data_IF_308234260328
#
_entry.id   IF_308234260328
#
_cell.length_a   1.000
_cell.length_b   1.000
_cell.length_c   1.000
_cell.angle_alpha   90.00
_cell.angle_beta   90.00
_cell.angle_gamma   90.00
#
_symmetry.space_group_name_H-M   'P 1'
#
loop_
_entity.id
_entity.type
_entity.pdbx_description
1 polymer ?
#
# COMPACT_ATOMS: atom_id res chain seq x y z
N UNK A 1 22.83 -1.61 -0.46
CA UNK A 1 22.00 -0.74 -0.87
C UNK A 1 21.32 -0.74 0.12
N UNK A 2 20.40 -0.38 0.40
CA UNK A 2 19.06 0.09 1.51
C UNK A 2 17.88 -0.35 0.23
N UNK A 3 16.85 -0.82 0.98
CA UNK A 3 15.48 -0.68 0.32
C UNK A 3 14.74 0.82 -0.29
N UNK A 4 14.95 2.12 0.24
CA UNK A 4 14.62 3.04 -0.42
C UNK A 4 16.02 3.60 -1.74
N UNK A 5 17.43 3.07 -1.21
CA UNK A 5 18.01 3.33 -2.11
C UNK A 5 18.06 2.66 -3.54
N UNK A 6 17.68 1.81 -3.78
CA UNK A 6 17.44 0.80 -4.80
C UNK A 6 15.88 1.23 -5.48
N UNK A 7 15.05 1.65 -4.62
CA UNK A 7 13.18 2.11 -5.67
C UNK A 7 13.53 3.69 -5.73
N UNK A 8 14.62 4.38 -5.21
CA UNK A 8 14.89 5.74 -5.85
C UNK A 8 15.69 5.79 -7.03
N UNK A 9 16.60 4.31 -7.32
CA UNK A 9 17.19 4.20 -8.69
C UNK A 9 15.93 3.95 -9.50
N UNK A 10 14.92 2.76 -9.42
CA UNK A 10 14.25 2.56 -10.02
C UNK A 10 13.71 3.87 -10.88
N UNK A 11 13.02 4.97 -10.08
CA UNK A 11 12.47 5.84 -10.05
C UNK A 11 13.22 6.85 -10.86
N UNK A 12 14.82 7.05 -11.35
CA UNK A 12 15.40 7.61 -12.07
C UNK A 12 15.22 7.21 -13.62
N UNK A 13 15.29 5.80 -13.20
CA UNK A 13 15.52 5.36 -14.82
C UNK A 13 13.90 4.87 -15.59
N UNK A 14 12.67 6.03 -15.48
CA UNK A 14 11.79 5.62 -16.12
C UNK A 14 10.85 7.31 -15.52
N UNK A 15 10.38 7.62 -16.58
CA UNK A 15 9.23 8.60 -16.87
C UNK A 15 7.69 7.84 -16.35
N UNK A 16 7.33 6.52 -16.29
CA UNK A 16 6.28 6.17 -15.40
C UNK A 16 6.59 6.12 -14.27
N UNK A 17 5.13 6.14 -13.92
CA UNK A 17 5.71 6.01 -11.95
C UNK A 17 5.97 4.51 -11.81
N UNK A 18 6.61 4.06 -10.81
CA UNK A 18 7.31 3.10 -10.26
C UNK A 18 6.23 1.88 -9.22
N UNK A 19 6.15 1.11 -9.10
CA UNK A 19 5.71 0.56 -7.99
C UNK A 19 5.63 -0.60 -7.21
N UNK A 20 6.10 -0.39 -5.85
CA UNK A 20 6.64 -1.38 -4.97
C UNK A 20 5.82 -1.59 -4.19
N UNK A 21 5.72 -2.83 -3.74
CA UNK A 21 4.59 -3.88 -3.08
C UNK A 21 4.91 -4.74 -2.22
N UNK A 22 4.75 -4.32 -0.95
CA UNK A 22 5.47 -4.95 0.51
C UNK A 22 4.06 -6.05 0.75
N UNK A 23 4.58 -7.37 1.08
CA UNK A 23 3.64 -8.70 0.89
C UNK A 23 3.93 -9.42 2.22
N UNK A 24 3.09 -9.70 2.93
CA UNK A 24 3.28 -10.84 3.97
C UNK A 24 1.95 -11.59 4.36
N UNK A 25 1.80 -12.48 5.60
CA UNK A 25 1.35 -13.39 5.41
C UNK A 25 -0.67 -13.27 5.99
N UNK A 26 -0.63 -12.09 6.31
CA UNK A 26 -1.36 -11.67 7.72
C UNK A 26 -1.39 -10.28 7.92
N UNK A 27 -2.93 -9.29 8.41
CA UNK A 27 -2.74 -7.71 8.80
C UNK A 27 -1.61 -7.96 9.90
N UNK A 28 -1.00 -7.14 10.08
CA UNK A 28 -0.46 -6.71 11.41
C UNK A 28 1.07 -7.41 11.33
N UNK A 29 1.59 -8.21 10.78
CA UNK A 29 2.68 -8.81 10.22
C UNK A 29 4.22 -7.60 10.09
N UNK A 30 3.91 -6.39 9.93
CA UNK A 30 5.30 -5.55 10.05
C UNK A 30 5.05 -4.92 8.85
N UNK A 31 3.97 -5.25 7.52
CA UNK A 31 3.83 -4.33 6.43
C UNK A 31 3.93 -2.86 6.43
N UNK A 32 2.56 -2.80 7.16
CA UNK A 32 2.74 -0.58 7.81
C UNK A 32 4.18 -0.01 8.00
N UNK A 33 4.63 -1.15 8.96
CA UNK A 33 5.70 -0.28 9.67
C UNK A 33 6.39 -0.15 8.76
N UNK A 34 7.24 -1.28 8.14
CA UNK A 34 8.48 -1.32 7.14
C UNK A 34 7.81 -0.61 5.97
N UNK A 35 6.54 0.07 5.80
CA UNK A 35 6.28 1.29 4.55
C UNK A 35 6.92 2.33 5.15
N UNK A 36 6.35 2.90 6.35
CA UNK A 36 7.03 3.68 7.38
C UNK A 36 7.99 4.16 7.55
N UNK A 37 8.84 2.99 8.04
CA UNK A 37 10.13 2.64 8.19
C UNK A 37 11.02 3.50 6.59
N UNK A 38 10.76 3.10 5.88
CA UNK A 38 11.51 3.32 3.99
C UNK A 38 10.67 5.02 4.05
N UNK A 39 9.35 5.66 4.25
CA UNK A 39 9.01 6.38 3.91
C UNK A 39 9.49 7.54 4.47
N UNK A 40 10.39 7.57 6.11
CA UNK A 40 11.36 8.10 6.76
C UNK A 40 12.46 8.51 6.40
N UNK A 41 13.13 7.10 5.63
CA UNK A 41 14.23 6.98 4.65
C UNK A 41 14.30 8.06 3.62
N UNK A 42 13.08 7.89 2.71
CA UNK A 42 12.72 8.57 1.87
C UNK A 42 13.05 10.27 2.03
N UNK A 43 11.71 10.72 2.99
CA UNK A 43 11.85 11.91 3.38
C UNK A 43 13.58 12.38 3.91
N UNK A 44 14.26 11.87 4.53
CA UNK A 44 16.04 11.74 4.70
C UNK A 44 16.54 12.75 3.72
N UNK A 45 15.78 11.67 1.83
CA UNK A 45 17.04 11.81 0.50
C UNK A 45 16.43 13.31 0.10
N UNK A 46 15.31 13.92 0.75
CA UNK A 46 15.12 14.99 0.22
C UNK A 46 13.64 14.37 -0.42
N UNK A 47 13.51 13.36 -0.67
CA UNK A 47 11.93 12.72 -1.49
C UNK A 47 10.94 13.52 -1.07
N UNK A 48 9.57 13.78 -1.83
CA UNK A 48 8.79 14.58 -1.76
C UNK A 48 7.50 13.70 -1.40
N UNK A 49 7.48 12.54 -0.56
CA UNK A 49 6.18 11.52 -0.15
C UNK A 49 5.38 11.94 0.79
N UNK A 50 4.42 11.62 0.66
CA UNK A 50 3.17 11.55 1.51
C UNK A 50 2.42 10.43 1.27
N UNK A 51 1.65 10.29 2.23
CA UNK A 51 0.42 9.50 2.90
C UNK A 51 -1.07 9.76 1.99
N UNK A 52 -1.41 9.06 1.33
CA UNK A 52 -2.24 8.58 0.44
C UNK A 52 -3.36 7.94 1.46
N UNK A 53 -2.98 6.59 1.84
CA UNK A 53 -3.93 6.36 3.13
C UNK A 53 -2.80 5.11 3.65
N UNK A 54 -3.40 4.57 4.74
CA UNK A 54 -2.80 3.95 5.79
C UNK A 54 -3.79 3.64 6.63
N UNK A 55 -3.77 1.99 7.00
CA UNK A 55 -4.76 1.66 7.80
C UNK A 55 -5.45 1.78 9.18
N UNK A 56 -6.19 2.37 9.48
CA UNK A 56 -6.89 3.11 10.55
C UNK A 56 -6.45 2.36 11.90
N UNK A 57 -6.49 0.83 12.31
CA UNK A 57 -5.92 0.13 13.17
C UNK A 57 -4.57 0.05 13.82
N UNK A 58 -3.87 0.73 13.51
CA UNK A 58 -2.11 0.44 14.28
C UNK A 58 -1.84 0.15 15.40
N UNK A 59 -0.79 -0.41 15.51
CA UNK A 59 0.07 -0.71 16.88
C UNK A 59 0.61 0.69 16.98
N UNK A 60 1.21 1.02 18.37
CA UNK A 60 1.46 2.03 19.12
C UNK A 60 2.62 2.49 18.93
N UNK A 61 3.27 1.83 18.23
CA UNK A 61 4.81 1.81 17.67
C UNK A 61 5.12 2.43 15.86
N UNK A 62 3.80 1.84 15.42
CA UNK A 62 3.51 1.95 13.84
C UNK A 62 2.83 3.21 13.93
N UNK A 63 1.62 3.94 14.94
CA UNK A 63 1.10 4.93 15.06
C UNK A 63 2.09 5.95 14.97
N UNK A 64 3.81 5.85 16.11
CA UNK A 64 4.64 7.07 15.80
C UNK A 64 5.66 7.19 14.75
N UNK A 65 5.26 6.30 13.77
CA UNK A 65 6.02 6.00 12.70
C UNK A 65 5.24 7.09 11.35
N UNK A 66 3.87 7.11 11.59
CA UNK A 66 3.31 8.08 11.02
C UNK A 66 3.33 9.73 10.96
N UNK A 67 3.65 9.98 12.29
CA UNK A 67 4.27 11.29 12.49
C UNK A 67 4.99 11.49 11.93
N UNK A 68 5.55 13.13 11.12
CA UNK A 68 6.27 13.47 10.13
C UNK A 68 6.25 13.31 9.31
N UNK A 69 5.39 12.38 8.31
CA UNK A 69 5.26 12.13 7.26
C UNK A 69 3.80 13.18 6.62
N UNK A 70 4.19 13.76 5.64
CA UNK A 70 2.83 14.81 5.02
C UNK A 70 1.21 13.75 4.49
N UNK A 71 0.30 13.97 5.15
CA UNK A 71 -0.85 13.37 4.25
C UNK A 71 -1.76 14.27 3.77
N UNK A 72 -1.65 13.34 2.77
CA UNK A 72 -3.14 13.81 1.67
C UNK A 72 -4.29 13.44 2.38
N UNK A 73 -5.13 14.38 2.37
CA UNK A 73 -6.49 13.93 3.70
C UNK A 73 -7.54 13.39 2.34
N UNK A 74 -8.46 12.26 3.18
CA UNK A 74 -9.02 11.71 2.84
C UNK A 74 -10.40 11.97 1.83
N UNK A 75 -11.30 11.86 1.35
CA UNK A 75 -12.21 12.05 0.97
C UNK A 75 -13.22 11.45 1.37
N UNK A 76 -14.81 11.82 2.11
CA UNK A 76 -15.55 11.49 2.87
C UNK A 76 -16.64 11.10 1.77
N UNK A 77 -17.66 9.72 1.55
CA UNK A 77 -18.46 9.36 0.88
C UNK A 77 -19.92 9.12 1.37
N UNK A 78 -20.43 9.79 1.43
CA UNK A 78 -22.04 9.63 1.59
C UNK A 78 -22.49 8.15 1.52
N UNK A 79 -22.85 6.91 1.85
CA UNK A 79 -23.65 6.09 2.09
C UNK A 79 -24.05 5.67 3.09
N UNK A 80 -25.62 5.18 2.94
CA UNK A 80 -26.34 4.58 3.38
C UNK A 80 -26.38 5.61 5.07
N UNK A 81 -26.66 6.77 5.11
CA UNK A 81 -26.77 7.60 6.24
C UNK A 81 -25.36 7.60 6.85
N UNK A 82 -24.68 7.42 6.25
CA UNK A 82 -22.86 7.40 7.60
C UNK A 82 -22.10 7.93 5.69
N UNK A 83 -21.09 9.37 6.71
CA UNK A 83 -19.91 9.60 5.90
C UNK A 83 -18.76 8.32 6.07
N UNK A 84 -18.38 8.08 4.87
CA UNK A 84 -17.19 6.60 4.65
C UNK A 84 -15.65 7.62 4.03
N UNK A 85 -14.71 7.30 4.95
CA UNK A 85 -13.50 7.85 4.36
C UNK A 85 -13.04 7.13 3.35
N UNK A 86 -12.79 7.70 2.00
CA UNK A 86 -11.67 6.63 1.16
C UNK A 86 -10.33 7.52 0.60
N UNK A 87 -9.69 6.90 0.20
CA UNK A 87 -8.28 7.61 -0.07
C UNK A 87 -8.86 8.72 -1.73
N UNK A 88 -8.43 10.04 -1.45
CA UNK A 88 -8.57 10.93 -2.37
C UNK A 88 -7.66 11.29 -3.48
N UNK A 89 -7.92 9.87 -4.47
CA UNK A 89 -7.53 9.88 -5.93
C UNK A 89 -6.77 11.17 -6.74
N UNK A 90 -8.23 12.21 -6.71
CA UNK A 90 -8.10 13.64 -7.51
C UNK A 90 -6.86 14.61 -6.81
N UNK A 91 -7.42 14.63 -5.27
CA UNK A 91 -6.39 15.25 -4.41
C UNK A 91 -4.69 14.56 -4.75
N UNK A 92 -4.70 13.16 -4.74
CA UNK A 92 -2.90 12.79 -5.01
C UNK A 92 -3.02 13.30 -6.26
N UNK A 93 -3.24 13.31 -7.26
CA UNK A 93 -2.63 13.31 -8.85
C UNK A 93 -2.53 14.86 -8.82
N UNK A 94 -3.77 15.74 -8.10
CA UNK A 94 -3.60 17.65 -8.38
C UNK A 94 -2.37 17.81 -7.74
N UNK A 95 -2.07 16.83 -6.15
CA UNK A 95 -0.59 17.50 -5.31
C UNK A 95 0.49 17.08 -6.09
N UNK A 96 0.59 16.04 -6.77
CA UNK A 96 1.65 14.97 -7.37
C UNK A 96 2.89 14.64 -6.61
N UNK A 97 2.36 14.12 -5.61
CA UNK A 97 4.09 13.88 -5.27
C UNK A 97 4.74 12.91 -5.51
N UNK A 98 6.29 12.63 -5.29
CA UNK A 98 6.88 12.00 -5.99
C UNK A 98 6.62 10.81 -5.56
N UNK A 99 6.56 10.45 -4.38
CA UNK A 99 6.26 8.98 -4.13
C UNK A 99 4.63 9.10 -3.20
N UNK A 100 3.57 8.25 -3.28
CA UNK A 100 2.51 7.87 -2.51
C UNK A 100 2.45 7.11 -1.96
N UNK A 101 2.24 6.71 -0.37
CA UNK A 101 2.20 5.64 0.12
C UNK A 101 0.58 5.22 0.03
N UNK A 102 -0.12 4.06 -0.23
CA UNK A 102 -1.20 3.48 -0.44
C UNK A 102 -1.37 1.82 0.08
N UNK A 103 -1.59 1.93 1.31
CA UNK A 103 -1.94 1.05 1.98
C UNK A 103 -3.22 -0.26 1.42
N UNK A 104 -3.24 -1.26 1.93
CA UNK A 104 -4.22 -2.55 2.16
C UNK A 104 -5.26 -2.40 0.63
N UNK A 105 -4.25 -2.94 -0.54
CA UNK A 105 -4.47 -2.44 -1.79
C UNK A 105 -5.54 -3.54 -2.51
N UNK A 106 -5.78 -4.18 -1.67
CA UNK A 106 -6.93 -5.12 -2.01
C UNK A 106 -8.20 -4.89 -1.47
N UNK A 107 -8.26 -3.55 -0.60
CA UNK A 107 -9.47 -3.21 -0.85
C UNK A 107 -10.77 -2.65 -1.56
N UNK A 108 -12.48 -2.92 -1.12
CA UNK A 108 -12.86 -2.49 -2.11
C UNK A 108 -13.42 -1.27 -1.73
N UNK A 109 -13.41 -0.34 -2.66
CA UNK A 109 -13.76 0.85 -1.82
C UNK A 109 -15.22 1.33 -2.21
N UNK A 110 -15.66 2.20 -1.54
CA UNK A 110 -17.57 2.35 -1.00
C UNK A 110 -17.65 2.66 -2.54
N UNK A 111 -19.31 2.07 -2.41
CA UNK A 111 -20.33 2.53 -3.70
C UNK A 111 -20.16 3.71 -3.47
N UNK A 112 -20.40 4.23 -4.81
CA UNK A 112 -20.14 5.79 -5.24
C UNK A 112 -18.56 6.30 -5.65
N UNK A 113 -17.68 5.58 -5.05
CA UNK A 113 -16.27 5.59 -5.50
C UNK A 113 -16.51 5.85 -7.35
N UNK A 114 -15.55 6.24 -7.74
CA UNK A 114 -14.97 6.59 -9.34
C UNK A 114 -14.30 4.57 -9.91
N UNK A 115 -14.02 4.42 -9.24
CA UNK A 115 -13.14 3.05 -8.89
C UNK A 115 -13.41 1.97 -8.21
N UNK A 116 -14.00 0.57 -8.53
CA UNK A 116 -14.57 -0.90 -7.35
C UNK A 116 -13.42 -0.79 -6.93
N UNK A 117 -12.34 -0.52 -6.90
CA UNK A 117 -10.90 -1.31 -6.50
C UNK A 117 -9.95 -0.22 -6.15
N UNK A 118 -9.39 -0.45 -5.17
CA UNK A 118 -7.84 0.10 -4.67
C UNK A 118 -7.14 -0.25 -5.51
N UNK A 119 -6.88 -0.72 -6.11
CA UNK A 119 -5.63 -1.47 -7.29
C UNK A 119 -5.81 -0.24 -8.44
N UNK A 120 -7.21 -0.49 -8.94
CA UNK A 120 -7.57 0.70 -9.76
C UNK A 120 -6.98 1.91 -9.81
N UNK A 121 -7.64 2.49 -8.68
CA UNK A 121 -6.99 3.59 -8.20
C UNK A 121 -5.30 3.88 -8.20
N UNK A 122 -4.65 2.93 -7.51
CA UNK A 122 -3.37 2.96 -7.92
C UNK A 122 -2.57 3.22 -9.22
N UNK A 123 -3.41 2.30 -10.01
CA UNK A 123 -3.28 2.44 -12.01
C UNK A 123 -3.25 3.80 -12.19
N UNK A 124 -4.37 4.34 -12.09
CA UNK A 124 -4.44 5.48 -12.04
C UNK A 124 -3.36 6.63 -12.13
N UNK A 125 -2.75 6.55 -10.65
CA UNK A 125 -1.77 7.11 -9.78
C UNK A 125 -0.24 6.90 -10.60
N UNK A 126 -0.40 5.88 -11.05
CA UNK A 126 0.87 5.79 -11.67
C UNK A 126 1.02 5.61 -13.01
N UNK A 127 0.31 6.08 -13.59
CA UNK A 127 -0.37 6.66 -14.96
C UNK A 127 -0.21 8.43 -15.18
N UNK A 128 -0.60 8.69 -14.06
CA UNK A 128 0.19 10.08 -13.78
C UNK A 128 1.27 10.57 -13.37
N UNK A 129 1.83 9.01 -13.46
CA UNK A 129 3.46 9.56 -13.16
C UNK A 129 3.95 9.37 -11.79
N UNK A 130 3.62 8.93 -10.57
CA UNK A 130 3.74 9.55 -9.48
C UNK A 130 4.12 7.76 -8.76
N UNK A 131 5.24 7.32 -8.39
CA UNK A 131 5.80 6.48 -7.73
C UNK A 131 4.69 5.96 -6.41
N UNK A 132 4.23 4.80 -6.44
CA UNK A 132 3.62 3.75 -5.56
C UNK A 132 3.86 2.99 -4.85
N UNK A 133 4.35 3.57 -3.51
CA UNK A 133 4.38 2.01 -2.39
C UNK A 133 2.89 1.55 -1.70
N UNK A 134 2.67 -0.18 -2.05
CA UNK A 134 1.52 0.19 -1.35
C UNK A 134 1.88 -1.65 -0.40
N UNK A 135 0.71 -2.23 -0.25
CA UNK A 135 0.64 -3.19 1.14
C UNK A 135 -0.62 -4.18 0.78
N UNK A 136 -0.22 -5.47 0.33
CA UNK A 136 -1.41 -6.82 0.13
C UNK A 136 -1.09 -7.63 1.37
N UNK A 137 -2.11 -8.24 1.69
CA UNK A 137 -1.88 -9.38 2.62
C UNK A 137 -1.87 -10.82 1.13
N UNK A 138 -1.23 -12.21 1.10
CA UNK A 138 -1.02 -12.49 0.75
C UNK A 138 -1.99 -13.93 0.20
N UNK A 139 -3.09 -13.71 0.81
CA UNK A 139 -4.54 -14.15 0.87
C UNK A 139 -5.84 -13.54 0.16
N UNK A 140 -4.94 -12.38 -0.28
CA UNK A 140 -6.15 -11.53 -1.33
C UNK A 140 -4.93 -11.73 -2.37
N UNK A 141 -4.19 -12.23 -2.61
CA UNK A 141 -3.51 -12.63 -4.10
C UNK A 141 -4.32 -13.56 -4.81
N UNK A 142 -4.94 -13.31 -6.13
CA UNK A 142 -5.84 -14.43 -6.90
C UNK A 142 -4.84 -15.62 -7.05
N UNK A 143 -4.14 -15.80 -7.56
CA UNK A 143 -3.26 -16.95 -7.41
C UNK A 143 -3.31 -17.93 -6.41
N UNK A 144 -2.98 -16.92 -5.71
CA UNK A 144 -2.69 -17.86 -3.84
C UNK A 144 -3.70 -17.98 -3.17
N UNK A 145 -5.09 -17.58 -3.10
CA UNK A 145 -6.39 -17.55 -2.75
C UNK A 145 -6.53 -19.08 -2.16
N UNK A 146 -6.53 -19.39 -3.35
CA UNK A 146 -6.74 -21.16 -3.40
C UNK A 146 -6.54 -22.11 -2.19
N UNK A 147 -5.16 -21.73 -2.23
CA UNK A 147 -4.18 -22.44 -1.59
C UNK A 147 -4.12 -21.62 -0.09
N UNK A 148 -4.67 -20.88 0.24
CA UNK A 148 -4.90 -19.83 1.29
C UNK A 148 -5.93 -20.31 2.18
N UNK A 149 -7.31 -20.35 1.32
CA UNK A 149 -8.13 -20.83 1.36
C UNK A 149 -7.88 -22.74 2.25
N UNK A 150 -7.54 -23.27 1.36
CA UNK A 150 -7.04 -24.35 2.44
C UNK A 150 -6.66 -24.67 3.18
N UNK A 151 -5.49 -24.12 3.82
CA UNK A 151 -4.67 -24.05 4.89
C UNK A 151 -6.02 -23.64 5.87
N UNK A 152 -6.40 -22.08 5.73
CA UNK A 152 -7.10 -21.50 6.92
C UNK A 152 -8.49 -21.56 6.71
N UNK A 153 -9.37 -22.43 5.95
CA UNK A 153 -10.83 -22.70 5.70
C UNK A 153 -11.72 -21.40 5.51
N UNK A 154 -10.76 -20.38 5.28
CA UNK A 154 -11.59 -19.16 4.97
C UNK A 154 -11.60 -18.65 3.41
N UNK A 155 -12.67 -18.40 3.16
CA UNK A 155 -12.52 -17.68 1.63
C UNK A 155 -12.51 -16.76 1.94
N UNK A 156 -11.99 -15.95 0.88
CA UNK A 156 -11.39 -14.00 0.83
C UNK A 156 -12.02 -13.66 -0.13
N UNK A 157 -12.86 -12.79 -0.38
CA UNK A 157 -13.38 -12.30 -1.41
C UNK A 157 -12.43 -10.82 -2.01
N UNK A 158 -12.20 -10.26 -1.25
CA UNK A 158 -11.29 -9.08 -1.39
C UNK A 158 -10.12 -9.61 -2.50
N UNK A 159 -10.05 -9.60 -3.64
CA UNK A 159 -8.70 -9.95 -4.36
C UNK A 159 -8.21 -8.91 -5.22
N UNK A 160 -6.62 -9.10 -5.23
CA UNK A 160 -5.87 -8.02 -6.62
C UNK A 160 -5.22 -9.37 -7.38
N UNK A 161 -5.86 -8.85 -8.67
CA UNK A 161 -5.45 -9.76 -10.21
C UNK A 161 -3.78 -9.95 -10.13
N UNK A 162 -3.55 -11.31 -10.40
CA UNK A 162 -2.02 -11.17 -10.57
C UNK A 162 -1.94 -10.50 -11.47
N UNK A 163 -1.82 -9.47 -12.41
CA UNK A 163 -1.66 -9.12 -12.94
C UNK A 163 -1.29 -7.82 -12.76
N UNK A 164 -1.81 -7.13 -11.57
CA UNK A 164 -1.35 -6.23 -10.58
C UNK A 164 0.18 -6.51 -10.36
N UNK A 165 0.28 -7.37 -9.67
CA UNK A 165 1.54 -7.62 -8.61
C UNK A 165 2.61 -8.01 -10.21
N UNK A 166 2.15 -8.38 -11.44
CA UNK A 166 3.12 -8.62 -12.59
C UNK A 166 3.64 -6.85 -13.04
N UNK A 167 2.67 -5.76 -12.55
CA UNK A 167 3.16 -4.44 -12.79
C UNK A 167 4.23 -4.00 -11.77
N UNK A 168 4.47 -4.96 -10.94
CA UNK A 168 5.24 -4.13 -9.82
C UNK A 168 6.64 -3.93 -10.10
N UNK A 169 7.53 -3.02 -9.75
CA UNK A 169 8.86 -3.13 -10.18
C UNK A 169 9.66 -3.81 -9.53
N UNK A 170 8.95 -3.80 -7.60
CA UNK A 170 9.63 -4.41 -6.80
C UNK A 170 8.51 -4.74 -6.19
N UNK A 171 8.56 -5.95 -5.60
CA UNK A 171 8.13 -6.32 -4.14
C UNK A 171 9.06 -7.42 -3.21
N UNK A 172 8.41 -6.76 -2.19
CA UNK A 172 9.22 -7.37 -1.09
C UNK A 172 8.39 -8.31 -0.23
N UNK A 173 8.64 -9.53 0.00
CA UNK A 173 7.90 -10.42 1.06
C UNK A 173 8.53 -10.25 2.82
N UNK A 174 7.88 -10.02 3.43
CA UNK A 174 7.50 -10.15 4.88
C UNK A 174 7.29 -10.95 5.36
N UNK A 175 8.22 -11.95 5.12
CA UNK A 175 7.96 -13.63 6.32
C UNK A 175 8.28 -13.32 7.54
N UNK A 176 7.83 -13.51 8.86
CA UNK A 176 7.89 -13.81 9.94
C UNK A 176 8.58 -14.74 9.86
N UNK A 177 10.00 -15.12 10.66
CA UNK A 177 11.16 -16.05 10.82
C UNK A 177 9.84 -16.56 11.98
N UNK A 178 11.03 -18.07 12.58
CA UNK A 178 10.44 -18.52 13.61
C UNK A 178 10.55 -17.52 14.88
N UNK A 179 11.75 -17.16 15.16
CA UNK A 179 12.43 -15.97 15.82
C UNK A 179 11.52 -14.96 16.46
N UNK A 180 11.22 -14.20 15.25
CA UNK A 180 10.24 -13.30 15.24
C UNK A 180 8.89 -13.58 15.67
N UNK A 181 8.00 -14.49 15.14
CA UNK A 181 7.01 -15.31 15.27
C UNK A 181 6.98 -16.00 16.89
N UNK A 182 7.69 -16.38 17.66
CA UNK A 182 8.23 -16.68 18.94
C UNK A 182 9.18 -16.73 19.54
N UNK A 183 9.34 -14.93 19.88
CA UNK A 183 10.23 -14.23 20.67
C UNK A 183 10.53 -14.78 21.70
N UNK A 184 12.05 -15.17 22.07
CA UNK A 184 12.57 -15.20 23.20
C UNK A 184 13.03 -14.93 24.35
#
# INVERSE_FOLDING_TARGET
MSSAEHFLELIQKSKRGKFKIYIGMSAGVGKTYRMLQEAHALLKHGIDIKIGYIEPHLRAETIALVAGIPVIPRKSIFYKGKYLEEMDVRAIINDHPEIVIVDELAHTNVEGSTNKKRWQDVLEILEAGINVISAVNIQHIESLNESVRNIIGIEVTERVPDKILALADEVVNIDLTADELFPV
#
